data_IF_082575520068
#
_entry.id   IF_082575520068
#
_cell.length_a   1.000
_cell.length_b   1.000
_cell.length_c   1.000
_cell.angle_alpha   90.00
_cell.angle_beta   90.00
_cell.angle_gamma   90.00
#
_symmetry.space_group_name_H-M   'P 1'
#
loop_
_entity.id
_entity.type
_entity.pdbx_description
1 polymer ?
#
# COMPACT_ATOMS: atom_id res chain seq x y z
N UNK A 1 -8.42 -0.75 9.78
CA UNK A 1 -9.02 0.74 10.10
C UNK A 1 -8.32 0.91 8.35
N UNK A 2 -8.33 1.82 7.83
CA UNK A 2 -9.12 1.86 5.87
C UNK A 2 -7.90 2.46 5.86
N UNK A 3 -7.69 2.72 4.32
CA UNK A 3 -6.25 3.27 3.93
C UNK A 3 -6.10 4.53 3.44
N UNK A 4 -7.42 5.02 3.78
CA UNK A 4 -7.97 6.75 3.80
C UNK A 4 -6.83 7.09 4.92
N UNK A 5 -6.82 6.05 6.37
CA UNK A 5 -6.07 6.61 7.34
C UNK A 5 -4.47 6.36 7.54
N UNK A 6 -4.36 5.80 6.37
CA UNK A 6 -2.85 5.43 6.35
C UNK A 6 -2.06 6.70 5.86
N UNK A 7 -0.59 7.31 6.54
CA UNK A 7 0.33 8.24 6.03
C UNK A 7 1.49 7.26 5.43
N UNK A 8 2.27 8.38 4.48
CA UNK A 8 3.71 8.56 4.44
C UNK A 8 4.48 7.56 5.29
N UNK A 9 5.24 6.49 4.81
CA UNK A 9 6.40 5.80 5.80
C UNK A 9 5.15 5.01 6.13
N UNK A 10 4.46 4.49 6.70
CA UNK A 10 3.20 3.60 7.27
C UNK A 10 3.84 2.45 6.40
N UNK A 11 4.09 1.11 7.40
CA UNK A 11 3.69 -0.49 6.80
C UNK A 11 2.36 -0.46 7.00
N UNK A 12 1.88 -0.92 5.56
CA UNK A 12 0.38 -1.97 5.99
C UNK A 12 0.11 -2.84 5.22
N UNK A 13 -0.80 -3.71 5.90
CA UNK A 13 -1.19 -5.12 5.07
C UNK A 13 -2.47 -4.84 4.69
N UNK A 14 -2.70 -5.04 3.65
CA UNK A 14 -4.22 -5.36 2.89
C UNK A 14 -4.82 -6.58 3.56
N UNK A 15 -6.13 -6.33 4.47
CA UNK A 15 -6.89 -6.82 5.21
C UNK A 15 -8.00 -7.58 3.70
N UNK A 16 -8.54 -7.19 4.02
CA UNK A 16 -9.94 -7.19 2.93
C UNK A 16 -10.58 -5.77 2.07
N UNK A 17 -11.57 -6.02 1.38
CA UNK A 17 -11.64 -4.72 0.20
C UNK A 17 -13.48 -4.61 -0.25
N UNK A 18 -13.64 -4.11 0.05
CA UNK A 18 -15.64 -3.61 -0.42
C UNK A 18 -15.40 -2.95 -1.58
N UNK A 19 -14.68 -2.88 -2.36
CA UNK A 19 -14.34 -2.97 -3.81
C UNK A 19 -15.03 -3.75 -4.85
N UNK A 20 -15.63 -3.40 -5.81
CA UNK A 20 -16.23 -5.02 -7.20
C UNK A 20 -15.16 -5.45 -7.25
N UNK A 21 -15.05 -6.54 -7.81
CA UNK A 21 -13.75 -7.65 -7.91
C UNK A 21 -13.37 -7.14 -9.36
N UNK A 22 -14.34 -6.90 -10.33
CA UNK A 22 -13.74 -6.30 -11.54
C UNK A 22 -12.69 -5.19 -11.33
N UNK A 23 -12.97 -4.08 -10.41
CA UNK A 23 -12.39 -3.76 -9.97
C UNK A 23 -10.80 -3.77 -9.49
N UNK A 24 -10.88 -4.69 -8.66
CA UNK A 24 -9.53 -4.93 -7.49
C UNK A 24 -9.13 -5.53 -8.62
N UNK A 25 -9.57 -6.64 -9.14
CA UNK A 25 -8.87 -7.56 -9.72
C UNK A 25 -7.57 -6.63 -10.99
N UNK A 26 -8.04 -5.72 -11.26
CA UNK A 26 -7.33 -4.70 -11.84
C UNK A 26 -5.65 -4.43 -10.76
N UNK A 27 -5.82 -3.73 -9.59
CA UNK A 27 -4.26 -3.91 -8.61
C UNK A 27 -3.67 -5.05 -8.04
N UNK A 28 -4.47 -6.22 -9.04
CA UNK A 28 -3.55 -7.48 -8.96
C UNK A 28 -2.26 -7.37 -9.56
N UNK A 29 -2.29 -6.77 -10.95
CA UNK A 29 -1.65 -6.49 -11.80
C UNK A 29 0.02 -5.67 -11.34
N UNK A 30 -0.38 -4.45 -10.58
CA UNK A 30 0.51 -3.92 -9.56
C UNK A 30 0.80 -4.95 -8.01
N UNK A 31 0.86 -5.77 -8.21
CA UNK A 31 1.02 -6.36 -6.62
C UNK A 31 -0.18 -6.32 -5.61
N UNK A 32 -0.78 -5.35 -5.68
CA UNK A 32 -1.96 -5.10 -4.45
C UNK A 32 -2.52 -5.41 -4.60
N UNK A 33 -2.77 -6.37 -3.58
CA UNK A 33 -3.63 -7.44 -3.53
C UNK A 33 -4.16 -7.89 -1.82
N UNK A 34 -5.04 -9.05 -1.37
CA UNK A 34 -5.48 -9.14 0.10
C UNK A 34 -4.22 -9.67 0.34
N UNK A 35 -3.66 -9.50 1.38
CA UNK A 35 -2.71 -10.46 2.62
C UNK A 35 -1.56 -9.61 2.18
N UNK A 36 -1.27 -9.14 0.82
CA UNK A 36 -0.20 -8.37 0.73
C UNK A 36 0.43 -7.23 1.67
N UNK A 37 1.81 -6.72 2.03
CA UNK A 37 2.75 -5.98 2.94
C UNK A 37 2.74 -5.05 2.07
N UNK A 38 2.97 -3.60 2.28
CA UNK A 38 3.20 -2.57 1.56
C UNK A 38 3.90 -1.26 2.68
N UNK A 39 5.29 -0.75 2.15
CA UNK A 39 5.46 0.61 2.59
C UNK A 39 4.86 1.76 1.78
N UNK A 40 4.64 2.54 2.45
CA UNK A 40 3.65 3.50 1.78
C UNK A 40 4.57 4.61 1.84
N UNK A 41 5.38 5.03 0.16
CA UNK A 41 6.05 5.75 -0.09
C UNK A 41 5.36 7.25 -0.30
N UNK A 42 4.69 7.30 -0.85
CA UNK A 42 3.88 8.86 -1.17
C UNK A 42 2.48 9.23 -1.25
N UNK A 43 1.55 9.76 -1.00
CA UNK A 43 0.22 9.84 -0.98
C UNK A 43 -0.16 11.22 -1.44
N UNK A 44 -0.76 11.08 -2.84
CA UNK A 44 -1.30 12.54 -3.19
C UNK A 44 -2.53 12.48 -3.66
N UNK A 45 -3.61 13.37 -2.74
CA UNK A 45 -5.05 13.32 -2.47
C UNK A 45 -5.41 14.96 -3.36
N UNK A 46 -5.25 14.32 -4.50
CA UNK A 46 -5.66 15.24 -6.01
C UNK A 46 -7.68 14.90 -6.29
N UNK A 47 -7.70 15.09 -7.40
CA UNK A 47 -9.34 14.38 -8.16
C UNK A 47 -9.41 12.94 -8.02
N UNK A 48 -8.12 12.28 -7.87
CA UNK A 48 -7.93 10.97 -7.71
C UNK A 48 -6.81 10.68 -6.63
N UNK A 49 -6.73 9.86 -5.51
CA UNK A 49 -5.71 9.43 -4.83
C UNK A 49 -4.89 8.56 -5.66
N UNK A 50 -3.12 9.20 -5.56
CA UNK A 50 -2.34 8.52 -6.19
C UNK A 50 -1.66 8.26 -4.96
N UNK A 51 -1.05 6.47 -5.34
CA UNK A 51 -0.33 5.86 -3.82
C UNK A 51 0.78 5.25 -4.52
N UNK A 52 1.94 5.46 -3.82
CA UNK A 52 3.48 5.22 -4.80
C UNK A 52 3.73 4.30 -3.35
N UNK A 53 3.79 2.85 -3.63
CA UNK A 53 4.29 2.45 -3.10
C UNK A 53 5.11 0.83 -3.04
N UNK A 54 5.99 0.51 -2.06
CA UNK A 54 6.78 -1.19 -2.28
C UNK A 54 6.37 -2.46 -1.59
N UNK A 55 6.62 -3.17 -2.14
CA UNK A 55 6.17 -5.02 -1.55
C UNK A 55 7.58 -4.88 -0.64
N UNK A 56 6.94 -5.31 0.40
CA UNK A 56 8.22 -5.46 1.28
C UNK A 56 8.40 -7.15 0.71
N UNK A 57 8.27 -7.91 0.39
CA UNK A 57 8.95 -9.26 -0.25
C UNK A 57 10.09 -8.78 -1.00
N UNK A 58 9.94 -7.34 -1.92
CA UNK A 58 10.89 -7.51 -3.15
C UNK A 58 11.86 -6.83 -2.42
N UNK A 59 11.80 -5.57 -0.84
CA UNK A 59 12.96 -5.24 -0.51
C UNK A 59 13.85 -6.15 0.68
N UNK A 60 13.38 -7.32 0.54
CA UNK A 60 14.36 -8.73 1.35
C UNK A 60 15.48 -8.84 -0.03
N UNK A 61 14.49 -9.13 -1.15
CA UNK A 61 15.05 -10.13 -2.28
C UNK A 61 16.16 -9.03 -3.21
N UNK A 62 15.87 -7.55 -2.98
CA UNK A 62 17.18 -6.84 -4.11
C UNK A 62 17.23 -5.38 -4.14
N UNK A 63 18.39 -4.47 -4.21
CA UNK A 63 18.43 -3.17 -4.26
C UNK A 63 17.54 -2.71 -5.27
N UNK A 64 16.84 -3.39 -6.18
CA UNK A 64 16.06 -2.71 -7.63
C UNK A 64 14.74 -3.21 -6.70
N UNK A 65 14.11 -2.73 -5.84
CA UNK A 65 13.02 -2.48 -5.41
C UNK A 65 11.74 -2.08 -6.52
N UNK A 66 11.26 -3.10 -7.23
CA UNK A 66 9.73 -2.57 -7.72
C UNK A 66 8.73 -1.70 -7.14
N UNK A 67 8.64 -0.22 -7.19
CA UNK A 67 7.35 0.45 -6.75
C UNK A 67 6.78 0.61 -7.52
N UNK A 68 5.42 0.00 -7.17
CA UNK A 68 4.19 -0.09 -7.65
C UNK A 68 3.26 1.39 -7.53
N UNK A 69 2.22 1.62 -8.07
CA UNK A 69 1.70 3.24 -8.09
C UNK A 69 0.12 2.69 -8.75
N UNK A 70 -0.35 2.92 -7.91
CA UNK A 70 -1.94 3.04 -7.35
C UNK A 70 -2.57 4.06 -7.84
N UNK A 71 -3.40 4.18 -9.00
CA UNK A 71 -4.64 5.53 -9.13
C UNK A 71 -5.77 5.05 -8.78
N UNK A 72 -6.16 5.87 -7.79
CA UNK A 72 -7.56 4.94 -7.20
C UNK A 72 -8.87 6.16 -6.85
N UNK A 73 -10.10 5.93 -7.55
CA UNK A 73 -10.75 7.10 -6.77
C UNK A 73 -11.11 7.21 -5.37
N UNK A 74 -11.14 8.73 -4.36
CA UNK A 74 -11.81 8.82 -3.21
C UNK A 74 -12.77 8.09 -2.29
N UNK A 75 -13.60 7.30 -3.85
CA UNK A 75 -14.68 6.26 -2.93
C UNK A 75 -14.24 5.09 -2.45
N UNK A 76 -13.25 5.11 -3.85
CA UNK A 76 -12.96 3.36 -3.41
C UNK A 76 -11.85 3.16 -2.75
N UNK A 77 -10.90 4.29 -2.43
CA UNK A 77 -9.61 4.57 -1.34
C UNK A 77 -10.36 3.85 0.22
N UNK A 78 -11.18 4.63 0.34
CA UNK A 78 -11.86 4.72 1.43
C UNK A 78 -13.01 3.13 1.97
N UNK A 79 -12.85 2.04 0.52
CA UNK A 79 -13.56 0.78 0.50
C UNK A 79 -12.42 -0.35 1.27
N UNK A 80 -10.86 0.32 1.06
CA UNK A 80 -9.84 -0.80 1.43
C UNK A 80 -9.50 -0.95 2.71
N UNK A 81 -9.93 -2.10 3.44
CA UNK A 81 -9.16 -2.31 4.83
C UNK A 81 -7.62 -2.55 4.68
N UNK A 82 -7.03 -2.17 5.64
CA UNK A 82 -5.65 -2.44 5.80
C UNK A 82 -5.25 -2.17 7.28
N UNK A 83 -4.48 -3.22 7.73
CA UNK A 83 -3.61 -3.35 9.33
C UNK A 83 -2.51 -2.63 9.26
N UNK A 84 -2.19 -1.18 9.74
CA UNK A 84 -1.00 -0.95 9.90
C UNK A 84 0.30 -1.71 10.82
N UNK A 85 0.93 -2.09 10.03
CA UNK A 85 1.97 -3.07 10.86
C UNK A 85 3.48 -2.43 11.44
N UNK A 86 2.96 -0.98 11.80
CA UNK A 86 4.23 -0.47 12.35
C UNK A 86 4.93 -1.52 13.29
N UNK A 87 5.91 -2.00 13.01
CA UNK A 87 7.16 -2.18 13.63
C UNK A 87 7.96 -2.21 14.78
N UNK A 88 8.05 -2.16 15.86
CA UNK A 88 9.46 -2.15 16.77
C UNK A 88 10.79 -2.32 16.25
N UNK A 89 11.00 -1.08 16.70
CA UNK A 89 12.92 -1.04 17.28
C UNK A 89 13.87 -1.47 16.38
N UNK A 90 13.89 -1.52 14.11
CA UNK A 90 14.94 -1.65 13.99
C UNK A 90 15.32 -0.63 12.80
N UNK A 91 15.08 0.70 12.42
CA UNK A 91 15.87 0.91 11.89
C UNK A 91 17.03 2.49 12.23
N UNK A 92 17.28 1.63 13.42
CA UNK A 92 18.69 2.64 13.81
C UNK A 92 20.29 2.34 13.49
N UNK A 93 20.10 1.42 12.24
CA UNK A 93 21.47 1.35 11.27
C UNK A 93 21.59 1.77 10.38
N UNK A 94 21.16 2.88 9.87
CA UNK A 94 21.71 3.27 8.01
C UNK A 94 21.93 4.45 8.95
N UNK A 95 22.62 5.73 9.22
CA UNK A 95 23.72 6.09 8.89
C UNK A 95 25.16 6.05 9.04
#
# INVERSE_FOLDING_TARGET
MNLRQVREGDIIQVIETKIPKRIFDKFKSINFDIGRTFIVDKIVKERFIKLLFYDKKDLKENINTKSGFLIISKYYFDKIEVKILKNDEEIEERK
#
